data_IF_941776660567
#
_entry.id   IF_941776660567
#
_cell.length_a   1.000
_cell.length_b   1.000
_cell.length_c   1.000
_cell.angle_alpha   90.00
_cell.angle_beta   90.00
_cell.angle_gamma   90.00
#
_symmetry.space_group_name_H-M   'P 1'
#
loop_
_entity.id
_entity.type
_entity.pdbx_description
1 polymer ?
2 polymer ?
3 polymer ?
4 polymer ?
5 polymer ?
6 non-polymer ?
7 non-polymer ?
8 non-polymer ?
9 non-polymer ?
10 non-polymer ?
11 non-polymer ?
12 non-polymer ?
13 non-polymer ?
14 water ?
#
loop_
_entity_poly.entity_id
_entity_poly.type
_entity_poly.pdbx_seq_one_letter_code
_entity_poly.pdbx_strand_id
2 'polydeoxyribonucleotide' '(DC)(DG)(DG)(DC)(DA)(DT)' ?
3 'polydeoxyribonucleotide' '(DA)(DC)(DG)' ?
4 'polydeoxyribonucleotide' '(DC)(DG)(DT)(DA)(DT)' ?
5 'polydeoxyribonucleotide' '(DG)(DC)(DC)(DG)' ?
#
# COMPACT_ATOMS: atom_id res chain seq x y z
CA UNK A 9 23.16 -16.96 10.32
C UNK A 9 21.91 -17.48 9.61
N UNK A 10 20.80 -16.75 9.74
CA UNK A 10 19.51 -17.27 9.31
C UNK A 10 19.40 -17.33 7.79
N UNK A 11 18.68 -18.35 7.32
CA UNK A 11 18.24 -18.42 5.93
C UNK A 11 17.55 -17.12 5.52
N UNK A 12 18.04 -16.47 4.46
CA UNK A 12 17.33 -15.26 4.04
C UNK A 12 17.58 -14.91 2.58
N UNK A 13 16.63 -15.18 1.69
CA UNK A 13 16.81 -14.76 0.30
C UNK A 13 16.72 -13.25 0.18
N UNK A 14 17.28 -12.75 -0.92
CA UNK A 14 17.49 -11.33 -1.08
C UNK A 14 16.24 -10.59 -1.51
N UNK A 15 15.29 -11.25 -2.17
CA UNK A 15 14.05 -10.62 -2.61
C UNK A 15 12.93 -10.95 -1.64
N UNK A 16 12.11 -9.94 -1.34
CA UNK A 16 11.04 -10.18 -0.37
C UNK A 16 10.01 -11.18 -0.89
N UNK A 17 9.90 -11.35 -2.20
CA UNK A 17 8.93 -12.28 -2.74
C UNK A 17 9.36 -13.74 -2.68
N UNK A 18 10.58 -14.01 -2.19
CA UNK A 18 11.12 -15.35 -2.06
C UNK A 18 10.98 -15.92 -0.66
N UNK A 19 10.36 -15.20 0.26
CA UNK A 19 10.30 -15.65 1.65
C UNK A 19 8.95 -15.25 2.23
N UNK A 20 8.40 -16.06 3.11
CA UNK A 20 7.13 -15.70 3.74
C UNK A 20 7.35 -14.62 4.79
N UNK A 21 6.44 -13.66 4.83
CA UNK A 21 6.45 -12.62 5.85
C UNK A 21 5.06 -12.62 6.46
N UNK A 22 4.87 -13.13 7.66
CA UNK A 22 3.54 -13.25 8.24
C UNK A 22 3.08 -11.93 8.83
N UNK A 23 1.79 -11.87 9.15
CA UNK A 23 1.21 -10.69 9.74
C UNK A 23 1.86 -10.37 11.09
N UNK A 24 2.02 -11.38 11.93
CA UNK A 24 2.57 -11.22 13.26
C UNK A 24 3.99 -11.75 13.22
N UNK A 25 4.94 -10.92 13.59
CA UNK A 25 6.34 -11.32 13.49
C UNK A 25 7.14 -10.66 14.59
N UNK A 26 8.41 -11.01 14.65
CA UNK A 26 9.30 -10.44 15.64
C UNK A 26 9.95 -9.14 15.12
N UNK A 27 10.68 -8.49 16.01
CA UNK A 27 11.58 -7.41 15.67
C UNK A 27 10.85 -6.14 15.27
N UNK A 28 9.64 -5.95 15.80
CA UNK A 28 8.85 -4.79 15.43
C UNK A 28 9.57 -3.49 15.81
N UNK A 29 10.20 -3.46 16.97
CA UNK A 29 10.92 -2.25 17.36
C UNK A 29 12.04 -1.92 16.40
N UNK A 30 12.84 -2.92 16.05
CA UNK A 30 13.94 -2.69 15.12
C UNK A 30 13.42 -2.27 13.75
N UNK A 31 12.39 -2.97 13.25
CA UNK A 31 11.87 -2.64 11.93
C UNK A 31 11.21 -1.27 11.91
N UNK A 32 10.55 -0.87 13.01
CA UNK A 32 9.93 0.45 13.04
C UNK A 32 10.98 1.56 12.97
N UNK A 33 12.12 1.37 13.63
CA UNK A 33 13.20 2.35 13.57
C UNK A 33 13.74 2.50 12.15
N UNK A 34 13.99 1.37 11.49
CA UNK A 34 14.44 1.42 10.11
C UNK A 34 13.38 2.03 9.19
N UNK A 35 12.10 1.78 9.46
CA UNK A 35 11.07 2.40 8.63
C UNK A 35 10.95 3.90 8.84
N UNK A 36 11.27 4.40 10.04
CA UNK A 36 11.39 5.85 10.21
C UNK A 36 12.47 6.43 9.31
N UNK A 37 13.65 5.78 9.29
CA UNK A 37 14.71 6.28 8.42
C UNK A 37 14.32 6.16 6.95
N UNK A 38 13.57 5.12 6.58
CA UNK A 38 13.11 5.01 5.20
C UNK A 38 12.18 6.16 4.82
N UNK A 39 11.20 6.45 5.68
CA UNK A 39 10.26 7.55 5.45
C UNK A 39 11.01 8.87 5.34
N UNK A 40 11.97 9.09 6.25
CA UNK A 40 12.75 10.32 6.19
C UNK A 40 13.58 10.42 4.93
N UNK A 41 14.13 9.29 4.46
CA UNK A 41 14.85 9.31 3.19
C UNK A 41 13.92 9.73 2.06
N UNK A 42 12.71 9.21 2.07
CA UNK A 42 11.73 9.64 1.08
C UNK A 42 11.45 11.13 1.14
N UNK A 43 11.32 11.67 2.36
CA UNK A 43 11.03 13.08 2.51
C UNK A 43 12.14 13.96 1.94
N UNK A 44 13.37 13.47 1.94
CA UNK A 44 14.49 14.20 1.36
C UNK A 44 14.75 13.84 -0.11
N UNK A 45 13.88 13.04 -0.72
CA UNK A 45 13.97 12.74 -2.13
C UNK A 45 14.92 11.63 -2.49
N UNK A 46 15.35 10.82 -1.51
CA UNK A 46 16.24 9.71 -1.81
C UNK A 46 15.45 8.40 -1.80
N UNK A 47 14.91 8.06 -2.96
CA UNK A 47 14.11 6.85 -3.08
C UNK A 47 14.99 5.60 -2.98
N UNK A 48 16.26 5.68 -3.36
CA UNK A 48 17.13 4.54 -3.19
C UNK A 48 17.37 4.19 -1.73
N UNK A 49 17.71 5.19 -0.92
CA UNK A 49 17.87 4.96 0.52
C UNK A 49 16.56 4.46 1.13
N UNK A 50 15.43 5.07 0.76
CA UNK A 50 14.15 4.59 1.24
C UNK A 50 14.00 3.10 0.99
N UNK A 51 14.34 2.67 -0.22
CA UNK A 51 14.13 1.28 -0.58
C UNK A 51 15.04 0.34 0.19
N UNK A 52 16.31 0.72 0.43
CA UNK A 52 17.19 -0.12 1.25
C UNK A 52 16.68 -0.24 2.69
N UNK A 53 16.28 0.89 3.32
CA UNK A 53 15.80 0.81 4.69
C UNK A 53 14.50 0.01 4.78
N UNK A 54 13.61 0.14 3.79
CA UNK A 54 12.42 -0.71 3.76
C UNK A 54 12.80 -2.18 3.62
N UNK A 55 13.72 -2.48 2.72
CA UNK A 55 14.12 -3.87 2.53
C UNK A 55 14.76 -4.46 3.78
N UNK A 56 15.59 -3.68 4.47
CA UNK A 56 16.21 -4.16 5.69
C UNK A 56 15.17 -4.40 6.79
N UNK A 57 14.23 -3.46 6.95
CA UNK A 57 13.14 -3.66 7.90
C UNK A 57 12.37 -4.93 7.58
N UNK A 58 12.13 -5.17 6.30
CA UNK A 58 11.34 -6.33 5.89
C UNK A 58 12.07 -7.62 6.21
N UNK A 59 13.41 -7.65 6.03
CA UNK A 59 14.19 -8.83 6.36
C UNK A 59 13.96 -9.20 7.83
N UNK A 60 13.94 -8.22 8.72
CA UNK A 60 13.74 -8.52 10.14
C UNK A 60 12.37 -9.12 10.40
N UNK A 61 11.38 -8.76 9.60
CA UNK A 61 10.04 -9.32 9.81
C UNK A 61 9.96 -10.76 9.39
N UNK A 62 10.87 -11.22 8.54
CA UNK A 62 10.87 -12.58 8.04
C UNK A 62 11.74 -13.51 8.87
N UNK A 63 12.47 -13.01 9.86
CA UNK A 63 13.34 -13.85 10.65
C UNK A 63 12.54 -14.74 11.58
N UNK A 64 13.07 -15.93 11.92
CA UNK A 64 12.32 -16.85 12.78
C UNK A 64 12.23 -16.40 14.23
N UNK A 65 13.17 -15.59 14.72
CA UNK A 65 13.23 -15.26 16.13
C UNK A 65 13.59 -13.82 16.38
N UNK A 66 13.42 -13.32 17.60
CA UNK A 66 13.89 -11.98 17.94
C UNK A 66 15.40 -11.86 17.76
N UNK A 67 15.80 -10.72 17.20
CA UNK A 67 17.22 -10.36 17.16
C UNK A 67 17.58 -9.77 18.52
N UNK A 68 18.52 -10.41 19.20
CA UNK A 68 18.99 -9.98 20.50
C UNK A 68 20.46 -9.63 20.53
N UNK A 69 21.23 -10.06 19.54
CA UNK A 69 22.66 -9.79 19.46
C UNK A 69 23.00 -9.38 18.03
N UNK A 70 23.99 -8.48 17.92
CA UNK A 70 24.39 -8.00 16.60
C UNK A 70 24.81 -9.14 15.69
N UNK A 71 25.32 -10.23 16.25
CA UNK A 71 25.82 -11.32 15.41
C UNK A 71 24.72 -11.96 14.58
N UNK A 72 23.46 -11.86 15.02
CA UNK A 72 22.36 -12.43 14.25
C UNK A 72 22.13 -11.70 12.93
N UNK A 73 22.76 -10.55 12.71
CA UNK A 73 22.64 -9.84 11.44
C UNK A 73 23.63 -10.34 10.39
N UNK A 74 24.62 -11.12 10.81
CA UNK A 74 25.65 -11.56 9.89
C UNK A 74 25.03 -12.23 8.66
N UNK A 75 25.44 -11.78 7.50
CA UNK A 75 25.05 -12.41 6.27
C UNK A 75 23.69 -12.02 5.75
N UNK A 76 22.94 -11.17 6.46
CA UNK A 76 21.60 -10.87 5.98
C UNK A 76 21.64 -9.88 4.81
N UNK A 77 20.86 -10.12 3.77
CA UNK A 77 20.80 -9.14 2.67
C UNK A 77 20.25 -7.81 3.14
N UNK A 78 20.78 -6.74 2.53
CA UNK A 78 20.36 -5.35 2.72
C UNK A 78 20.76 -4.77 4.06
N UNK A 79 21.58 -5.49 4.85
CA UNK A 79 22.22 -4.94 6.04
C UNK A 79 23.66 -4.60 5.73
N UNK A 80 23.95 -3.32 5.73
CA UNK A 80 25.32 -2.84 5.62
C UNK A 80 25.68 -2.04 6.83
N UNK A 81 26.64 -1.13 6.67
CA UNK A 81 27.15 -0.41 7.83
C UNK A 81 26.06 0.39 8.51
N UNK A 82 25.20 1.05 7.73
CA UNK A 82 24.26 1.99 8.32
C UNK A 82 23.13 1.27 9.05
N UNK A 83 22.48 0.31 8.38
CA UNK A 83 21.39 -0.42 9.02
C UNK A 83 21.87 -1.22 10.21
N UNK A 84 23.07 -1.79 10.13
CA UNK A 84 23.63 -2.54 11.26
C UNK A 84 23.88 -1.64 12.45
N UNK A 85 24.39 -0.43 12.21
CA UNK A 85 24.65 0.49 13.33
C UNK A 85 23.37 0.88 14.05
N UNK A 86 22.29 1.11 13.30
CA UNK A 86 21.00 1.43 13.92
C UNK A 86 20.56 0.28 14.83
N UNK A 87 20.61 -0.94 14.34
CA UNK A 87 20.24 -2.09 15.16
C UNK A 87 21.15 -2.19 16.38
N UNK A 88 22.47 -2.02 16.17
CA UNK A 88 23.42 -2.14 17.27
C UNK A 88 23.10 -1.15 18.39
N UNK A 89 22.83 0.11 18.03
CA UNK A 89 22.47 1.10 19.04
C UNK A 89 21.19 0.72 19.78
N UNK A 90 20.18 0.26 19.04
CA UNK A 90 18.94 -0.15 19.69
C UNK A 90 19.19 -1.31 20.66
N UNK A 91 20.01 -2.27 20.27
CA UNK A 91 20.27 -3.41 21.13
C UNK A 91 21.07 -2.98 22.36
N UNK A 92 22.05 -2.09 22.16
CA UNK A 92 22.97 -1.70 23.23
C UNK A 92 22.41 -0.61 24.13
N UNK A 93 21.46 0.18 23.65
CA UNK A 93 20.98 1.33 24.42
C UNK A 93 19.47 1.47 24.44
N UNK A 94 18.73 0.72 23.63
CA UNK A 94 17.29 0.85 23.58
C UNK A 94 16.80 2.03 22.75
N UNK A 95 17.71 2.84 22.22
CA UNK A 95 17.35 3.96 21.36
C UNK A 95 18.48 4.18 20.36
N UNK A 96 18.15 4.78 19.23
CA UNK A 96 19.11 5.15 18.21
C UNK A 96 19.07 6.66 18.05
N UNK A 97 20.22 7.31 18.28
CA UNK A 97 20.25 8.76 18.26
C UNK A 97 19.74 9.32 16.94
N UNK A 98 20.19 8.75 15.82
CA UNK A 98 19.74 9.25 14.52
C UNK A 98 18.22 9.17 14.39
N UNK A 99 17.64 8.05 14.82
CA UNK A 99 16.20 7.87 14.71
C UNK A 99 15.47 8.89 15.58
N UNK A 100 15.97 9.12 16.80
CA UNK A 100 15.31 10.09 17.68
C UNK A 100 15.42 11.51 17.13
N UNK A 101 16.57 11.88 16.58
CA UNK A 101 16.71 13.22 16.00
C UNK A 101 15.75 13.41 14.83
N UNK A 102 15.65 12.39 13.98
CA UNK A 102 14.72 12.48 12.86
C UNK A 102 13.30 12.60 13.37
N UNK A 103 12.87 11.67 14.20
CA UNK A 103 11.45 11.64 14.52
C UNK A 103 11.03 12.85 15.35
N UNK A 104 11.94 13.47 16.08
CA UNK A 104 11.59 14.66 16.85
C UNK A 104 11.77 15.96 16.07
N UNK A 105 12.24 15.90 14.82
CA UNK A 105 12.51 17.10 14.05
C UNK A 105 11.23 17.72 13.47
N UNK A 106 11.22 19.04 13.39
CA UNK A 106 10.09 19.76 12.82
C UNK A 106 9.86 19.32 11.37
N UNK A 107 10.95 19.14 10.62
CA UNK A 107 10.84 18.77 9.22
C UNK A 107 10.13 17.44 9.07
N UNK A 108 10.56 16.42 9.84
CA UNK A 108 9.93 15.12 9.72
C UNK A 108 8.47 15.17 10.14
N UNK A 109 8.18 15.82 11.28
CA UNK A 109 6.81 15.81 11.77
C UNK A 109 5.87 16.51 10.80
N UNK A 110 6.32 17.63 10.22
CA UNK A 110 5.48 18.37 9.30
C UNK A 110 5.30 17.62 7.98
N UNK A 111 6.38 17.01 7.47
CA UNK A 111 6.25 16.25 6.25
C UNK A 111 5.35 15.04 6.42
N UNK A 112 5.40 14.41 7.59
CA UNK A 112 4.50 13.31 7.87
C UNK A 112 3.07 13.80 7.90
N UNK A 113 2.82 14.92 8.58
CA UNK A 113 1.48 15.48 8.65
C UNK A 113 0.93 15.79 7.26
N UNK A 114 1.73 16.42 6.41
CA UNK A 114 1.21 16.85 5.12
C UNK A 114 1.06 15.67 4.15
N UNK A 115 2.05 14.76 4.12
CA UNK A 115 1.97 13.64 3.18
C UNK A 115 0.89 12.64 3.56
N UNK A 116 0.42 12.68 4.79
CA UNK A 116 -0.70 11.81 5.16
C UNK A 116 -2.02 12.30 4.62
N UNK A 117 -2.09 13.53 4.10
CA UNK A 117 -3.32 14.07 3.52
C UNK A 117 -3.52 13.45 2.13
N UNK A 118 -4.72 12.94 1.88
CA UNK A 118 -5.07 12.43 0.55
C UNK A 118 -4.94 13.55 -0.47
N UNK A 119 -4.11 13.32 -1.50
CA UNK A 119 -3.84 14.29 -2.52
C UNK A 119 -2.51 14.99 -2.40
N UNK A 120 -1.77 14.76 -1.32
CA UNK A 120 -0.48 15.40 -1.06
C UNK A 120 0.61 14.35 -1.01
N UNK A 121 1.65 14.53 -1.85
CA UNK A 121 2.85 13.73 -1.77
C UNK A 121 4.05 14.52 -1.31
N UNK A 122 5.23 13.86 -1.37
CA UNK A 122 6.45 14.48 -0.86
C UNK A 122 6.74 15.80 -1.55
N UNK A 123 6.66 15.85 -2.88
CA UNK A 123 7.06 17.09 -3.56
C UNK A 123 6.14 18.25 -3.19
N UNK A 124 4.83 18.01 -3.07
CA UNK A 124 3.92 19.07 -2.64
C UNK A 124 4.17 19.46 -1.18
N UNK A 125 4.30 18.46 -0.31
CA UNK A 125 4.58 18.74 1.09
C UNK A 125 5.86 19.54 1.28
N UNK A 126 6.91 19.20 0.55
CA UNK A 126 8.18 19.90 0.66
C UNK A 126 8.07 21.34 0.16
N UNK A 127 7.33 21.56 -0.92
CA UNK A 127 7.12 22.94 -1.40
C UNK A 127 6.43 23.76 -0.32
N UNK A 128 5.38 23.20 0.30
CA UNK A 128 4.68 23.92 1.36
C UNK A 128 5.57 24.13 2.57
N UNK A 129 6.39 23.14 2.91
CA UNK A 129 7.31 23.29 4.03
C UNK A 129 8.27 24.44 3.77
N UNK A 130 8.85 24.46 2.56
CA UNK A 130 9.81 25.52 2.20
C UNK A 130 9.14 26.89 2.15
N UNK A 131 7.82 26.94 2.02
CA UNK A 131 7.06 28.19 2.07
C UNK A 131 6.69 28.62 3.48
N UNK A 132 7.07 27.84 4.49
CA UNK A 132 6.79 28.14 5.88
C UNK A 132 5.52 27.56 6.44
N UNK A 133 4.78 26.76 5.68
CA UNK A 133 3.57 26.17 6.21
C UNK A 133 3.92 25.00 7.13
N UNK A 134 3.15 24.86 8.22
CA UNK A 134 3.45 23.86 9.23
C UNK A 134 2.24 23.09 9.75
N UNK A 135 1.02 23.60 9.60
CA UNK A 135 -0.17 22.99 10.18
C UNK A 135 -1.25 22.85 9.13
N UNK A 136 -2.24 22.00 9.44
CA UNK A 136 -3.39 21.85 8.53
C UNK A 136 -4.18 23.16 8.45
N UNK A 137 -4.25 23.92 9.55
CA UNK A 137 -4.92 25.21 9.51
C UNK A 137 -4.23 26.16 8.54
N UNK A 138 -2.89 26.12 8.47
CA UNK A 138 -2.17 26.94 7.50
C UNK A 138 -2.63 26.63 6.08
N UNK A 139 -2.88 25.35 5.77
CA UNK A 139 -3.30 24.99 4.42
C UNK A 139 -4.72 25.50 4.15
N UNK A 140 -5.61 25.38 5.13
CA UNK A 140 -6.97 25.88 4.97
C UNK A 140 -6.99 27.37 4.69
N UNK A 141 -6.06 28.12 5.28
CA UNK A 141 -6.01 29.56 5.07
C UNK A 141 -5.53 29.94 3.68
N UNK A 142 -5.05 28.99 2.88
CA UNK A 142 -4.56 29.27 1.53
C UNK A 142 -5.13 28.26 0.53
N UNK A 143 -6.44 28.25 0.36
CA UNK A 143 -7.07 27.24 -0.52
C UNK A 143 -6.72 27.39 -1.99
N UNK A 144 -6.13 28.51 -2.40
CA UNK A 144 -5.66 28.64 -3.76
C UNK A 144 -4.51 27.68 -4.04
N UNK A 145 -3.86 27.19 -2.99
CA UNK A 145 -2.77 26.24 -3.16
C UNK A 145 -3.25 24.79 -3.35
N UNK A 146 -4.55 24.54 -3.30
CA UNK A 146 -5.08 23.18 -3.17
C UNK A 146 -5.80 22.71 -4.42
N UNK A 147 -5.51 21.47 -4.85
CA UNK A 147 -6.34 20.79 -5.83
C UNK A 147 -7.65 20.36 -5.19
N UNK A 148 -8.61 19.98 -6.04
CA UNK A 148 -9.86 19.46 -5.54
C UNK A 148 -9.65 18.17 -4.76
N UNK A 149 -8.70 17.35 -5.19
CA UNK A 149 -8.39 16.13 -4.44
C UNK A 149 -7.87 16.47 -3.05
N UNK A 150 -6.97 17.44 -2.95
CA UNK A 150 -6.43 17.85 -1.66
C UNK A 150 -7.51 18.48 -0.79
N UNK A 151 -8.41 19.23 -1.39
CA UNK A 151 -9.49 19.82 -0.59
C UNK A 151 -10.33 18.72 0.05
N UNK A 152 -10.62 17.66 -0.69
CA UNK A 152 -11.37 16.54 -0.11
C UNK A 152 -10.58 15.87 1.00
N UNK A 153 -9.28 15.68 0.77
CA UNK A 153 -8.46 15.06 1.80
C UNK A 153 -8.39 15.88 3.07
N UNK A 154 -8.36 17.21 2.92
CA UNK A 154 -8.34 18.08 4.10
C UNK A 154 -9.69 18.13 4.78
N UNK A 155 -10.78 18.22 3.99
CA UNK A 155 -12.12 18.31 4.55
C UNK A 155 -12.49 17.07 5.36
N UNK A 156 -11.94 15.91 5.01
CA UNK A 156 -12.28 14.67 5.66
C UNK A 156 -11.10 14.08 6.41
N UNK A 157 -10.11 14.91 6.76
CA UNK A 157 -8.87 14.40 7.31
C UNK A 157 -9.08 13.64 8.61
N UNK A 158 -9.92 14.15 9.50
CA UNK A 158 -10.10 13.49 10.80
C UNK A 158 -10.64 12.07 10.61
N UNK A 159 -11.68 11.90 9.79
CA UNK A 159 -12.21 10.56 9.56
C UNK A 159 -11.18 9.68 8.83
N UNK A 160 -10.47 10.25 7.87
CA UNK A 160 -9.52 9.42 7.11
C UNK A 160 -8.32 9.01 7.95
N UNK A 161 -8.11 9.67 9.09
CA UNK A 161 -7.06 9.27 10.02
C UNK A 161 -7.51 8.20 11.00
N UNK A 162 -8.77 7.87 11.02
CA UNK A 162 -9.34 6.83 11.89
C UNK A 162 -9.20 5.48 11.23
N UNK A 163 -8.64 4.47 11.89
CA UNK A 163 -8.46 3.17 11.23
C UNK A 163 -9.79 2.58 10.75
N UNK A 164 -9.76 2.06 9.53
CA UNK A 164 -10.87 1.29 8.99
C UNK A 164 -10.81 -0.11 9.60
N UNK A 165 -11.95 -0.60 10.09
CA UNK A 165 -12.05 -1.90 10.75
C UNK A 165 -12.80 -2.91 9.89
N UNK A 166 -12.74 -4.18 10.27
CA UNK A 166 -13.41 -5.23 9.50
C UNK A 166 -14.92 -5.04 9.44
N UNK A 167 -15.53 -4.50 10.49
CA UNK A 167 -16.97 -4.23 10.44
C UNK A 167 -17.30 -3.23 9.34
N UNK A 168 -16.40 -2.24 9.15
CA UNK A 168 -16.56 -1.27 8.06
C UNK A 168 -16.43 -1.97 6.71
N UNK A 169 -15.44 -2.85 6.59
CA UNK A 169 -15.23 -3.59 5.35
C UNK A 169 -16.49 -4.36 4.97
N UNK A 170 -17.08 -5.08 5.92
CA UNK A 170 -18.25 -5.89 5.61
C UNK A 170 -19.41 -5.04 5.14
N UNK A 171 -19.66 -3.90 5.80
CA UNK A 171 -20.72 -3.00 5.35
C UNK A 171 -20.44 -2.43 3.97
N UNK A 172 -19.19 -2.03 3.73
CA UNK A 172 -18.85 -1.45 2.44
C UNK A 172 -18.94 -2.48 1.32
N UNK A 173 -18.50 -3.71 1.59
CA UNK A 173 -18.58 -4.72 0.55
C UNK A 173 -20.03 -4.96 0.15
N UNK A 174 -20.96 -4.93 1.12
CA UNK A 174 -22.37 -5.12 0.79
C UNK A 174 -22.89 -4.01 -0.12
N UNK A 175 -22.55 -2.76 0.16
CA UNK A 175 -23.08 -1.69 -0.68
C UNK A 175 -22.39 -1.69 -2.04
N UNK A 176 -21.09 -2.02 -2.11
CA UNK A 176 -20.43 -2.10 -3.41
C UNK A 176 -21.00 -3.27 -4.22
N UNK A 177 -21.24 -4.42 -3.58
CA UNK A 177 -21.83 -5.55 -4.29
C UNK A 177 -23.23 -5.20 -4.82
N UNK A 178 -24.02 -4.44 -4.07
CA UNK A 178 -25.33 -4.05 -4.55
C UNK A 178 -25.22 -3.18 -5.80
N UNK A 179 -24.35 -2.17 -5.75
CA UNK A 179 -24.20 -1.29 -6.89
C UNK A 179 -23.66 -2.02 -8.09
N UNK A 180 -22.67 -2.89 -7.88
CA UNK A 180 -22.10 -3.66 -8.98
C UNK A 180 -23.15 -4.57 -9.59
N UNK A 181 -23.96 -5.23 -8.77
CA UNK A 181 -24.97 -6.14 -9.32
C UNK A 181 -26.06 -5.40 -10.06
N UNK A 182 -26.41 -4.20 -9.60
CA UNK A 182 -27.34 -3.37 -10.36
C UNK A 182 -26.73 -2.90 -11.67
N UNK A 183 -25.41 -2.68 -11.71
CA UNK A 183 -24.75 -2.14 -12.88
C UNK A 183 -24.47 -3.19 -13.95
N UNK A 184 -24.28 -4.44 -13.57
CA UNK A 184 -23.95 -5.47 -14.55
C UNK A 184 -24.24 -6.82 -13.93
N UNK A 185 -25.32 -7.49 -14.33
CA UNK A 185 -25.62 -8.79 -13.75
C UNK A 185 -24.46 -9.75 -13.95
N UNK A 186 -24.14 -10.50 -12.88
CA UNK A 186 -23.07 -11.46 -12.92
C UNK A 186 -21.71 -10.92 -12.54
N UNK A 187 -21.56 -9.61 -12.41
CA UNK A 187 -20.29 -9.05 -12.01
C UNK A 187 -20.01 -9.38 -10.56
N UNK A 188 -18.72 -9.52 -10.22
CA UNK A 188 -18.30 -9.90 -8.89
C UNK A 188 -17.39 -8.85 -8.26
N UNK A 189 -17.32 -8.91 -6.94
CA UNK A 189 -16.52 -8.02 -6.10
C UNK A 189 -15.62 -8.87 -5.22
N UNK A 190 -14.32 -8.60 -5.25
CA UNK A 190 -13.33 -9.31 -4.45
C UNK A 190 -12.61 -8.32 -3.55
N UNK A 191 -12.60 -8.57 -2.26
CA UNK A 191 -11.80 -7.78 -1.33
C UNK A 191 -10.32 -8.05 -1.57
N UNK A 192 -9.56 -6.98 -1.74
CA UNK A 192 -8.11 -7.08 -1.90
C UNK A 192 -7.41 -6.17 -0.88
N UNK A 193 -6.20 -5.74 -1.19
CA UNK A 193 -5.45 -4.93 -0.24
C UNK A 193 -5.10 -5.66 1.06
N UNK A 194 -4.81 -4.84 2.07
CA UNK A 194 -4.34 -5.35 3.34
C UNK A 194 -5.32 -6.29 4.02
N UNK A 195 -6.63 -6.03 3.88
CA UNK A 195 -7.59 -6.91 4.52
C UNK A 195 -7.52 -8.32 3.95
N UNK A 196 -7.21 -8.48 2.67
CA UNK A 196 -7.06 -9.84 2.14
C UNK A 196 -5.81 -10.53 2.70
N UNK A 197 -4.78 -9.77 3.09
CA UNK A 197 -3.58 -10.33 3.71
C UNK A 197 -3.79 -10.65 5.19
N UNK A 198 -4.96 -10.37 5.73
CA UNK A 198 -5.23 -10.65 7.13
C UNK A 198 -5.16 -9.46 8.06
N UNK A 199 -4.83 -8.28 7.56
CA UNK A 199 -4.77 -7.12 8.43
C UNK A 199 -6.12 -6.87 9.08
N UNK A 200 -6.07 -6.37 10.31
CA UNK A 200 -7.28 -6.11 11.06
C UNK A 200 -7.76 -4.68 10.94
N UNK A 201 -6.90 -3.79 10.47
CA UNK A 201 -7.32 -2.44 10.17
C UNK A 201 -6.57 -1.96 8.94
N UNK A 202 -7.02 -0.83 8.41
CA UNK A 202 -6.39 -0.29 7.23
C UNK A 202 -6.70 1.18 7.10
N UNK A 203 -6.08 1.82 6.11
CA UNK A 203 -6.35 3.21 5.81
C UNK A 203 -7.48 3.36 4.79
N UNK A 204 -7.84 2.26 4.14
CA UNK A 204 -8.87 2.25 3.12
C UNK A 204 -9.36 0.82 2.96
N UNK A 205 -10.31 0.65 2.06
CA UNK A 205 -10.75 -0.66 1.60
C UNK A 205 -10.54 -0.73 0.10
N UNK A 206 -9.95 -1.83 -0.38
CA UNK A 206 -9.66 -2.04 -1.80
C UNK A 206 -10.51 -3.16 -2.36
N UNK A 207 -11.22 -2.91 -3.46
CA UNK A 207 -12.08 -3.90 -4.12
C UNK A 207 -11.74 -4.06 -5.60
N UNK A 208 -11.72 -5.32 -6.06
CA UNK A 208 -11.47 -5.66 -7.45
C UNK A 208 -12.73 -6.25 -8.05
N UNK A 209 -13.17 -5.69 -9.17
CA UNK A 209 -14.43 -6.01 -9.81
C UNK A 209 -14.17 -6.61 -11.19
N UNK A 210 -14.86 -7.71 -11.51
CA UNK A 210 -14.73 -8.30 -12.83
C UNK A 210 -16.06 -8.95 -13.21
N UNK A 211 -16.06 -9.63 -14.36
CA UNK A 211 -17.21 -10.38 -14.85
C UNK A 211 -16.64 -11.61 -15.53
N UNK A 212 -17.27 -12.78 -15.37
CA UNK A 212 -16.70 -14.00 -15.96
C UNK A 212 -16.63 -14.01 -17.49
N UNK A 213 -17.39 -13.15 -18.17
CA UNK A 213 -17.39 -13.11 -19.64
C UNK A 213 -16.53 -11.93 -20.10
N UNK A 214 -15.39 -12.23 -20.73
CA UNK A 214 -14.48 -11.20 -21.19
C UNK A 214 -15.17 -10.13 -22.04
N UNK A 215 -14.97 -8.87 -21.68
CA UNK A 215 -15.53 -7.75 -22.39
C UNK A 215 -16.78 -7.17 -21.78
N UNK A 216 -17.51 -7.96 -21.00
CA UNK A 216 -18.75 -7.48 -20.39
C UNK A 216 -18.47 -6.34 -19.44
N UNK A 217 -17.27 -6.30 -18.85
CA UNK A 217 -16.94 -5.32 -17.84
C UNK A 217 -16.56 -3.97 -18.43
N UNK A 218 -16.47 -3.86 -19.74
CA UNK A 218 -16.18 -2.56 -20.34
C UNK A 218 -17.21 -1.54 -19.92
N UNK A 219 -16.73 -0.37 -19.50
CA UNK A 219 -17.63 0.72 -19.11
C UNK A 219 -18.31 0.55 -17.77
N UNK A 220 -17.88 -0.42 -16.97
CA UNK A 220 -18.59 -0.71 -15.73
C UNK A 220 -18.37 0.36 -14.67
N UNK A 221 -17.14 0.87 -14.52
CA UNK A 221 -16.94 1.68 -13.31
C UNK A 221 -17.78 2.96 -13.30
N UNK A 222 -17.97 3.68 -14.42
CA UNK A 222 -18.86 4.85 -14.36
C UNK A 222 -20.28 4.47 -13.94
N UNK A 223 -20.77 3.29 -14.34
CA UNK A 223 -22.11 2.86 -13.93
C UNK A 223 -22.17 2.56 -12.44
N UNK A 224 -21.13 1.93 -11.89
CA UNK A 224 -21.09 1.68 -10.45
C UNK A 224 -21.05 2.99 -9.70
N UNK A 225 -20.20 3.92 -10.12
CA UNK A 225 -20.06 5.19 -9.41
C UNK A 225 -21.37 5.97 -9.41
N UNK A 226 -22.06 6.00 -10.55
CA UNK A 226 -23.33 6.72 -10.60
C UNK A 226 -24.35 6.12 -9.63
N UNK A 227 -24.37 4.80 -9.54
CA UNK A 227 -25.33 4.15 -8.65
C UNK A 227 -24.99 4.41 -7.18
N UNK A 228 -23.71 4.39 -6.82
CA UNK A 228 -23.32 4.75 -5.47
C UNK A 228 -23.63 6.22 -5.18
N UNK A 229 -23.36 7.10 -6.15
CA UNK A 229 -23.60 8.52 -5.95
C UNK A 229 -25.08 8.79 -5.73
N UNK A 230 -25.96 8.03 -6.40
CA UNK A 230 -27.40 8.26 -6.27
C UNK A 230 -27.96 7.77 -4.95
N UNK A 231 -27.28 6.85 -4.29
CA UNK A 231 -27.62 6.45 -2.94
C UNK A 231 -27.04 7.38 -1.88
N UNK A 232 -26.38 8.47 -2.30
CA UNK A 232 -25.76 9.40 -1.37
C UNK A 232 -24.50 8.88 -0.71
N UNK A 233 -23.86 7.88 -1.29
CA UNK A 233 -22.73 7.22 -0.63
C UNK A 233 -21.37 7.82 -0.97
N UNK A 234 -21.29 8.77 -1.89
CA UNK A 234 -20.01 9.26 -2.40
C UNK A 234 -19.81 10.70 -1.95
N UNK A 235 -18.74 10.95 -1.18
CA UNK A 235 -18.33 12.29 -0.80
C UNK A 235 -17.34 12.91 -1.78
N UNK A 236 -16.49 12.08 -2.37
CA UNK A 236 -15.50 12.56 -3.32
C UNK A 236 -15.25 11.45 -4.32
N UNK A 237 -15.15 11.83 -5.59
CA UNK A 237 -14.61 10.96 -6.60
C UNK A 237 -13.90 11.82 -7.64
N UNK A 238 -13.04 11.18 -8.43
CA UNK A 238 -12.12 11.88 -9.31
C UNK A 238 -12.79 12.55 -10.50
N UNK A 239 -14.06 12.27 -10.76
CA UNK A 239 -14.76 12.83 -11.92
C UNK A 239 -15.98 13.63 -11.48
N UNK A 258 -14.16 7.60 -19.13
CA UNK A 258 -13.66 6.23 -19.31
C UNK A 258 -12.54 5.94 -18.32
N UNK A 259 -12.75 5.04 -17.35
CA UNK A 259 -11.70 4.75 -16.38
C UNK A 259 -11.86 3.37 -15.76
N UNK A 260 -10.75 2.85 -15.19
CA UNK A 260 -10.74 1.55 -14.55
C UNK A 260 -10.30 1.53 -13.09
N UNK A 261 -9.87 2.67 -12.53
CA UNK A 261 -9.57 2.80 -11.12
C UNK A 261 -10.26 4.03 -10.57
N UNK A 262 -10.87 3.90 -9.39
CA UNK A 262 -11.56 5.01 -8.73
C UNK A 262 -11.09 5.10 -7.30
N UNK A 263 -10.55 6.26 -6.91
CA UNK A 263 -10.07 6.52 -5.57
C UNK A 263 -11.09 7.43 -4.90
N UNK A 264 -12.00 6.84 -4.15
CA UNK A 264 -13.25 7.43 -3.65
C UNK A 264 -13.12 7.75 -2.16
N UNK A 265 -13.97 8.66 -1.72
CA UNK A 265 -14.30 8.80 -0.31
C UNK A 265 -15.79 8.53 -0.18
N UNK A 266 -16.15 7.49 0.59
CA UNK A 266 -17.52 7.09 0.83
C UNK A 266 -18.06 7.73 2.09
N UNK A 267 -19.35 8.04 2.06
CA UNK A 267 -20.12 8.39 3.25
C UNK A 267 -20.71 7.09 3.82
N UNK A 268 -20.01 6.47 4.75
CA UNK A 268 -20.40 5.17 5.28
C UNK A 268 -21.38 5.34 6.43
N UNK A 269 -22.62 4.87 6.31
CA UNK A 269 -23.56 4.96 7.43
C UNK A 269 -23.04 4.26 8.67
N UNK A 270 -23.27 4.87 9.82
CA UNK A 270 -23.00 4.36 11.14
C UNK A 270 -24.26 4.56 11.96
N UNK A 271 -24.39 3.94 13.11
CA UNK A 271 -25.62 4.13 13.91
C UNK A 271 -25.83 5.61 14.26
N UNK A 272 -26.92 6.18 13.74
CA UNK A 272 -27.27 7.58 13.96
C UNK A 272 -26.41 8.58 13.22
N UNK A 273 -25.47 8.14 12.38
CA UNK A 273 -24.51 9.08 11.83
C UNK A 273 -23.79 8.46 10.64
N UNK A 274 -22.58 8.93 10.36
CA UNK A 274 -21.79 8.44 9.24
C UNK A 274 -20.33 8.82 9.45
N UNK A 275 -19.45 8.17 8.71
CA UNK A 275 -18.03 8.53 8.70
C UNK A 275 -17.51 8.38 7.28
N UNK A 276 -16.57 9.25 6.94
CA UNK A 276 -15.90 9.16 5.65
C UNK A 276 -14.87 8.04 5.65
N UNK A 277 -14.87 7.25 4.58
CA UNK A 277 -13.91 6.16 4.42
C UNK A 277 -13.36 6.18 3.01
N UNK A 278 -12.04 6.03 2.86
CA UNK A 278 -11.42 5.86 1.56
C UNK A 278 -11.70 4.47 1.02
N UNK A 279 -12.15 4.41 -0.23
CA UNK A 279 -12.44 3.16 -0.92
C UNK A 279 -11.80 3.25 -2.30
N UNK A 280 -11.05 2.21 -2.68
CA UNK A 280 -10.52 2.07 -4.02
C UNK A 280 -11.26 0.99 -4.75
N UNK A 281 -11.70 1.30 -5.96
CA UNK A 281 -12.38 0.35 -6.83
C UNK A 281 -11.56 0.19 -8.09
N UNK A 282 -11.34 -1.04 -8.48
CA UNK A 282 -10.61 -1.33 -9.71
C UNK A 282 -11.37 -2.37 -10.50
N UNK A 283 -11.54 -2.13 -11.79
CA UNK A 283 -12.11 -3.10 -12.72
C UNK A 283 -10.99 -3.74 -13.53
N UNK A 284 -11.11 -5.05 -13.74
CA UNK A 284 -10.23 -5.79 -14.64
C UNK A 284 -11.04 -6.75 -15.49
N UNK A 285 -10.69 -6.94 -16.76
CA UNK A 285 -11.24 -8.06 -17.49
C UNK A 285 -10.79 -9.38 -16.87
N UNK A 286 -11.60 -10.42 -17.04
CA UNK A 286 -11.30 -11.66 -16.33
C UNK A 286 -9.95 -12.25 -16.76
N UNK A 287 -9.52 -12.04 -18.02
CA UNK A 287 -8.19 -12.49 -18.45
C UNK A 287 -7.09 -11.89 -17.59
N UNK A 288 -7.29 -10.69 -17.05
CA UNK A 288 -6.29 -10.00 -16.25
C UNK A 288 -6.51 -10.17 -14.76
N UNK A 289 -7.64 -10.74 -14.35
CA UNK A 289 -7.97 -10.80 -12.93
C UNK A 289 -6.86 -11.36 -12.06
N UNK A 290 -6.17 -12.46 -12.40
CA UNK A 290 -5.14 -12.95 -11.48
C UNK A 290 -4.01 -11.95 -11.28
N UNK A 291 -3.67 -11.20 -12.33
CA UNK A 291 -2.61 -10.20 -12.23
C UNK A 291 -3.06 -9.02 -11.38
N UNK A 292 -4.32 -8.61 -11.53
CA UNK A 292 -4.82 -7.49 -10.75
C UNK A 292 -4.99 -7.90 -9.30
N UNK A 293 -5.45 -9.13 -9.06
CA UNK A 293 -5.58 -9.64 -7.70
C UNK A 293 -4.21 -9.69 -7.00
N UNK A 294 -3.21 -10.18 -7.71
CA UNK A 294 -1.87 -10.24 -7.15
C UNK A 294 -1.33 -8.85 -6.83
N UNK A 295 -1.46 -7.91 -7.78
CA UNK A 295 -0.90 -6.59 -7.55
C UNK A 295 -1.61 -5.86 -6.43
N UNK A 296 -2.94 -5.89 -6.43
CA UNK A 296 -3.70 -5.13 -5.45
C UNK A 296 -3.78 -5.80 -4.08
N UNK A 297 -3.35 -7.06 -3.97
CA UNK A 297 -3.24 -7.68 -2.64
C UNK A 297 -1.96 -7.29 -1.93
N UNK A 298 -0.93 -6.89 -2.66
CA UNK A 298 0.24 -6.34 -1.98
C UNK A 298 1.07 -7.40 -1.26
N UNK A 299 1.80 -6.96 -0.23
CA UNK A 299 2.01 -5.57 0.16
C UNK A 299 2.71 -4.77 -0.93
N UNK A 300 2.79 -3.45 -0.73
CA UNK A 300 3.50 -2.59 -1.67
C UNK A 300 4.93 -3.08 -1.90
N UNK A 301 5.68 -3.30 -0.82
CA UNK A 301 7.06 -3.76 -0.99
C UNK A 301 7.09 -5.13 -1.64
N UNK A 302 6.17 -6.02 -1.26
CA UNK A 302 6.15 -7.34 -1.88
C UNK A 302 6.02 -7.22 -3.39
N UNK A 303 5.15 -6.33 -3.86
CA UNK A 303 4.92 -6.23 -5.30
C UNK A 303 6.09 -5.55 -6.01
N UNK A 304 6.68 -4.52 -5.42
CA UNK A 304 7.88 -3.94 -5.99
C UNK A 304 8.96 -5.00 -6.15
N UNK A 305 9.12 -5.83 -5.14
CA UNK A 305 10.16 -6.86 -5.13
C UNK A 305 9.84 -7.94 -6.14
N UNK A 306 8.57 -8.32 -6.24
CA UNK A 306 8.15 -9.31 -7.22
C UNK A 306 8.40 -8.83 -8.64
N UNK A 307 8.10 -7.55 -8.91
CA UNK A 307 8.30 -7.03 -10.25
C UNK A 307 9.79 -6.90 -10.57
N UNK A 308 10.58 -6.52 -9.57
CA UNK A 308 12.03 -6.50 -9.74
C UNK A 308 12.57 -7.88 -10.03
N UNK A 309 12.13 -8.86 -9.26
CA UNK A 309 12.51 -10.25 -9.50
C UNK A 309 12.16 -10.67 -10.92
N UNK A 310 10.93 -10.39 -11.33
CA UNK A 310 10.46 -10.81 -12.64
C UNK A 310 11.36 -10.27 -13.74
N UNK A 311 11.68 -8.98 -13.68
CA UNK A 311 12.45 -8.38 -14.77
C UNK A 311 13.92 -8.80 -14.68
N UNK A 312 14.49 -8.73 -13.49
CA UNK A 312 15.94 -8.91 -13.35
C UNK A 312 16.32 -10.38 -13.44
N UNK A 313 15.54 -11.25 -12.82
CA UNK A 313 15.86 -12.68 -12.78
C UNK A 313 15.21 -13.49 -13.90
N UNK A 314 14.06 -13.06 -14.45
CA UNK A 314 13.38 -13.82 -15.48
C UNK A 314 13.26 -13.09 -16.82
N UNK A 315 13.60 -11.79 -16.88
CA UNK A 315 13.44 -11.03 -18.10
C UNK A 315 12.01 -10.81 -18.51
N UNK A 316 11.07 -10.88 -17.58
CA UNK A 316 9.66 -10.69 -17.86
C UNK A 316 9.15 -9.45 -17.14
N UNK A 317 8.17 -8.77 -17.73
CA UNK A 317 7.67 -7.50 -17.20
C UNK A 317 6.30 -7.74 -16.59
N UNK A 318 6.16 -7.47 -15.29
CA UNK A 318 4.95 -7.75 -14.53
C UNK A 318 4.25 -6.48 -14.07
N UNK A 319 2.92 -6.42 -14.26
CA UNK A 319 2.12 -5.42 -13.57
C UNK A 319 0.73 -5.99 -13.38
N UNK A 320 -0.24 -5.16 -12.99
CA UNK A 320 -1.57 -5.64 -12.68
C UNK A 320 -2.39 -5.98 -13.92
N UNK A 321 -1.82 -5.82 -15.12
CA UNK A 321 -2.48 -6.21 -16.36
C UNK A 321 -1.97 -7.52 -16.92
N UNK A 322 -0.79 -7.96 -16.56
CA UNK A 322 -0.18 -9.07 -17.25
C UNK A 322 1.29 -9.26 -16.93
N UNK A 323 1.83 -10.30 -17.55
CA UNK A 323 3.22 -10.72 -17.42
C UNK A 323 3.72 -10.89 -18.84
N UNK A 324 4.56 -9.96 -19.29
CA UNK A 324 4.93 -9.81 -20.69
C UNK A 324 6.33 -10.32 -20.94
N UNK A 325 6.51 -11.14 -22.00
CA UNK A 325 7.82 -11.56 -22.45
C UNK A 325 8.24 -10.66 -23.59
N UNK A 326 9.20 -9.74 -23.39
CA UNK A 326 9.49 -8.76 -24.42
C UNK A 326 10.30 -9.32 -25.59
N UNK A 327 10.84 -10.54 -25.48
CA UNK A 327 11.51 -11.14 -26.62
C UNK A 327 10.49 -11.73 -27.59
N UNK A 328 9.64 -12.66 -27.08
CA UNK A 328 8.56 -13.25 -27.87
C UNK A 328 7.41 -12.29 -28.10
N UNK A 329 7.31 -11.21 -27.32
CA UNK A 329 6.24 -10.25 -27.45
C UNK A 329 4.88 -10.90 -27.17
N UNK A 330 4.83 -11.69 -26.10
CA UNK A 330 3.64 -12.42 -25.73
C UNK A 330 3.34 -12.18 -24.26
N UNK A 331 2.07 -12.34 -23.92
CA UNK A 331 1.56 -12.30 -22.56
C UNK A 331 1.28 -13.71 -22.04
N UNK A 332 1.67 -13.96 -20.80
CA UNK A 332 1.42 -15.23 -20.14
C UNK A 332 -0.04 -15.32 -19.74
N UNK A 333 -0.72 -16.39 -20.15
CA UNK A 333 -2.11 -16.59 -19.79
C UNK A 333 -2.15 -17.28 -18.43
N UNK A 334 -2.71 -16.61 -17.44
CA UNK A 334 -2.79 -17.15 -16.10
C UNK A 334 -4.26 -17.26 -15.70
N UNK A 335 -4.59 -18.32 -14.95
CA UNK A 335 -5.90 -18.47 -14.36
C UNK A 335 -5.93 -18.18 -12.86
N UNK A 336 -4.77 -18.13 -12.22
CA UNK A 336 -4.68 -17.99 -10.78
C UNK A 336 -3.37 -17.27 -10.43
N UNK A 337 -3.32 -16.75 -9.21
CA UNK A 337 -2.05 -16.25 -8.66
C UNK A 337 -0.99 -17.35 -8.65
N UNK A 338 -1.40 -18.57 -8.33
CA UNK A 338 -0.46 -19.69 -8.28
C UNK A 338 0.23 -19.87 -9.63
N UNK A 339 -0.52 -19.71 -10.72
CA UNK A 339 0.09 -19.82 -12.06
C UNK A 339 1.20 -18.80 -12.24
N UNK A 340 1.02 -17.59 -11.72
CA UNK A 340 2.00 -16.53 -11.91
C UNK A 340 3.27 -16.84 -11.11
N UNK A 341 3.13 -17.19 -9.83
CA UNK A 341 4.28 -17.60 -9.04
C UNK A 341 5.04 -18.73 -9.73
N UNK A 342 4.32 -19.75 -10.20
CA UNK A 342 4.99 -20.92 -10.81
C UNK A 342 5.75 -20.52 -12.07
N UNK A 343 5.16 -19.66 -12.90
CA UNK A 343 5.83 -19.24 -14.13
C UNK A 343 7.10 -18.45 -13.84
N UNK A 344 7.17 -17.76 -12.69
CA UNK A 344 8.35 -17.01 -12.28
C UNK A 344 9.38 -17.85 -11.54
N UNK A 345 9.08 -19.12 -11.29
CA UNK A 345 10.00 -19.98 -10.56
C UNK A 345 10.02 -19.73 -9.07
N UNK A 346 8.92 -19.22 -8.51
CA UNK A 346 8.81 -18.89 -7.10
C UNK A 346 7.86 -19.85 -6.40
N UNK A 347 8.20 -20.23 -5.18
CA UNK A 347 7.25 -20.94 -4.35
C UNK A 347 6.05 -20.05 -4.06
N UNK A 348 4.85 -20.62 -4.17
CA UNK A 348 3.63 -19.86 -3.92
C UNK A 348 3.56 -19.40 -2.47
N UNK A 349 3.17 -18.14 -2.28
CA UNK A 349 2.91 -17.62 -0.94
C UNK A 349 1.45 -17.17 -0.87
N UNK A 350 0.68 -17.62 0.10
CA UNK A 350 -0.70 -17.11 0.23
C UNK A 350 -0.68 -15.67 0.68
N UNK A 351 -1.81 -14.95 0.55
CA UNK A 351 -1.81 -13.50 0.88
C UNK A 351 -1.29 -13.17 2.26
N UNK A 352 -1.57 -14.01 3.26
CA UNK A 352 -1.16 -13.71 4.63
C UNK A 352 0.33 -13.87 4.86
N UNK A 353 1.07 -14.37 3.87
CA UNK A 353 2.52 -14.44 3.94
C UNK A 353 3.18 -13.42 3.02
N UNK A 354 2.43 -12.44 2.52
CA UNK A 354 2.96 -11.40 1.62
C UNK A 354 3.10 -10.05 2.33
N UNK A 355 3.27 -10.06 3.64
CA UNK A 355 3.28 -8.83 4.45
C UNK A 355 4.68 -8.26 4.57
N UNK A 356 5.38 -8.21 3.46
CA UNK A 356 6.72 -7.63 3.45
C UNK A 356 6.69 -6.15 3.73
#
# INVERSE_FOLDING_TARGET
GSAAAPLSPAWMPAYACQRPTPLTHHNTGLSEALEILAEAAGFEGSEGRLLTFCRAASVLKALPSPVTTLSQLQGLPHFGEHSSRVVQELLEHGVCEEVERVRRSERYQTMKLFTQIFGVGVKTADRWYREGLRTLDDLREQPQKLTQQQKAGLQHHQDLSTPVLRSDVDALQQVVEEAVGQALPGATVTLTGGFRRGKLQGHDVDFLITHPKEGQEAGLLPRVMCRLQDQGLILYHQHQHSCCESPTRLAQQSHMDAFERSFCIFRLPQPGSWKAVRVDLVVAPVSQFPFALLGWTGSKLFQRELRRFSRKEKGLWLNSHGLFDPEQKTFFQAASEEDIFRHLGLEYLPPEQRNA
#
